data_IF_436933853182
#
_entry.id   IF_436933853182
#
_cell.length_a   1.000
_cell.length_b   1.000
_cell.length_c   1.000
_cell.angle_alpha   90.00
_cell.angle_beta   90.00
_cell.angle_gamma   90.00
#
_symmetry.space_group_name_H-M   'P 1'
#
loop_
_entity.id
_entity.type
_entity.pdbx_description
1 polymer ?
#
# COMPACT_ATOMS: atom_id res chain seq x y z
N UNK A 1 27.96 4.89 4.33
CA UNK A 1 27.00 6.20 3.73
C UNK A 1 25.92 5.17 3.12
N UNK A 2 25.27 4.50 3.97
CA UNK A 2 24.55 3.11 3.52
C UNK A 2 22.97 3.37 4.17
N UNK A 3 23.40 3.35 5.25
CA UNK A 3 21.72 4.03 6.03
C UNK A 3 20.70 4.65 5.44
N UNK A 4 21.26 6.10 4.73
CA UNK A 4 20.21 6.98 4.39
C UNK A 4 19.51 6.76 3.08
N UNK A 5 19.91 5.43 2.10
CA UNK A 5 19.84 4.91 0.94
C UNK A 5 17.99 4.29 1.76
N UNK A 6 18.13 3.14 2.79
CA UNK A 6 16.80 2.85 3.44
C UNK A 6 15.76 3.53 3.81
N UNK A 7 16.08 5.31 4.39
CA UNK A 7 15.59 6.04 5.10
C UNK A 7 14.52 6.97 3.88
N UNK A 8 15.74 7.26 2.55
CA UNK A 8 14.57 7.51 1.26
C UNK A 8 14.04 6.73 0.81
N UNK A 9 14.43 5.42 0.54
CA UNK A 9 13.10 4.39 0.07
C UNK A 9 12.20 4.33 0.53
N UNK A 10 12.21 4.68 2.14
CA UNK A 10 10.44 4.51 3.30
C UNK A 10 10.04 5.68 2.41
N UNK A 11 10.90 6.80 2.72
CA UNK A 11 10.22 8.27 1.91
C UNK A 11 9.71 8.59 1.03
N UNK A 12 10.36 7.92 0.05
CA UNK A 12 9.83 7.61 -1.20
C UNK A 12 8.66 7.03 -1.35
N UNK A 13 8.71 5.63 -0.64
CA UNK A 13 7.44 4.69 -0.48
C UNK A 13 6.31 5.46 -0.03
N UNK A 14 6.66 5.87 0.64
CA UNK A 14 4.91 6.46 1.93
C UNK A 14 4.74 7.71 0.49
N UNK A 15 5.64 8.59 0.28
CA UNK A 15 4.86 9.68 -0.88
C UNK A 15 4.16 8.96 -1.96
N UNK A 16 4.60 8.49 -2.40
CA UNK A 16 4.19 7.39 -3.77
C UNK A 16 2.53 6.82 -3.09
N UNK A 17 2.43 6.19 -1.92
CA UNK A 17 1.83 5.42 -1.70
C UNK A 17 0.21 6.46 -1.72
N UNK A 18 0.22 7.46 -2.00
CA UNK A 18 -0.88 8.60 -1.78
C UNK A 18 -1.09 8.86 -3.51
N UNK A 19 0.03 8.71 -4.14
CA UNK A 19 -0.36 8.84 -5.63
C UNK A 19 -0.70 7.34 -6.60
N UNK A 20 -0.95 6.65 -5.75
CA UNK A 20 -0.69 4.98 -6.60
C UNK A 20 -2.12 4.78 -7.44
N UNK A 21 -3.42 5.32 -6.38
CA UNK A 21 -4.74 5.64 -7.38
C UNK A 21 -4.34 6.32 -8.64
N UNK A 22 -3.96 7.25 -8.69
CA UNK A 22 -3.96 8.03 -9.96
C UNK A 22 -2.90 7.13 -10.84
N UNK A 23 -1.67 6.51 -10.55
CA UNK A 23 -1.03 5.47 -11.29
C UNK A 23 -1.64 4.42 -11.78
N UNK A 24 -2.48 3.97 -11.57
CA UNK A 24 -3.22 2.80 -11.65
C UNK A 24 -4.71 2.87 -12.12
N UNK A 25 -4.85 4.08 -12.62
CA UNK A 25 -6.10 4.54 -12.95
C UNK A 25 -7.49 3.95 -12.17
N UNK A 26 -7.56 3.97 -10.34
CA UNK A 26 -8.77 3.32 -9.81
C UNK A 26 -9.76 4.13 -10.00
N UNK A 27 -10.70 4.09 -11.21
CA UNK A 27 -11.85 4.97 -11.64
C UNK A 27 -12.46 5.24 -10.15
N UNK A 28 -13.00 4.03 -9.64
CA UNK A 28 -13.83 4.31 -8.49
C UNK A 28 -13.39 4.96 -7.48
N UNK A 29 -12.67 4.78 -7.42
CA UNK A 29 -11.68 5.43 -6.03
C UNK A 29 -11.08 7.05 -6.64
N UNK A 30 -10.83 7.50 -7.60
CA UNK A 30 -11.08 8.60 -8.40
C UNK A 30 -12.39 9.45 -8.71
N UNK A 31 -13.51 9.05 -8.60
CA UNK A 31 -14.36 9.48 -8.75
C UNK A 31 -15.16 9.61 -7.24
N UNK A 32 -14.95 9.01 -6.24
CA UNK A 32 -14.83 9.59 -4.64
C UNK A 32 -13.97 9.79 -4.21
N UNK A 33 -12.79 10.27 -4.63
CA UNK A 33 -12.00 11.42 -4.50
C UNK A 33 -12.28 12.86 -4.95
N UNK A 34 -12.94 13.55 -6.04
CA UNK A 34 -13.50 14.19 -6.78
C UNK A 34 -14.93 14.77 -6.14
N UNK A 35 -15.69 13.82 -5.11
CA UNK A 35 -16.86 14.22 -4.64
C UNK A 35 -16.55 14.68 -3.21
N UNK A 36 -15.27 14.14 -2.47
CA UNK A 36 -14.92 14.60 -1.38
C UNK A 36 -14.00 16.05 -1.43
N UNK A 37 -13.23 15.78 -2.68
CA UNK A 37 -12.41 17.12 -2.48
C UNK A 37 -13.26 18.51 -2.60
N UNK A 38 -14.49 18.62 -2.67
CA UNK A 38 -14.81 19.81 -2.48
C UNK A 38 -15.84 19.92 -1.19
N UNK A 39 -15.39 19.08 -0.24
CA UNK A 39 -16.00 19.04 1.24
C UNK A 39 -14.99 18.51 2.31
N UNK A 40 -13.85 17.80 1.88
CA UNK A 40 -13.10 17.36 3.09
C UNK A 40 -12.24 16.96 2.61
N UNK A 41 -11.32 17.66 2.26
CA UNK A 41 -9.66 17.41 1.97
C UNK A 41 -9.03 16.40 2.74
N UNK A 42 -9.07 16.26 4.22
CA UNK A 42 -8.53 15.17 4.85
C UNK A 42 -9.14 13.87 4.22
N UNK A 43 -10.39 13.90 4.49
CA UNK A 43 -11.31 12.69 3.81
C UNK A 43 -10.67 12.03 2.18
N UNK A 44 -10.29 12.97 1.36
CA UNK A 44 -9.87 12.85 0.41
C UNK A 44 -8.24 11.61 0.44
N UNK A 45 -7.16 12.61 1.85
CA UNK A 45 -6.21 11.83 2.10
C UNK A 45 -6.42 10.55 2.28
N UNK A 46 -7.24 10.40 3.46
CA UNK A 46 -7.71 9.06 3.81
C UNK A 46 -8.07 8.00 2.80
N UNK A 47 -8.89 8.33 1.89
CA UNK A 47 -9.19 7.56 0.75
C UNK A 47 -7.96 7.26 -0.94
N UNK A 48 -6.83 7.97 -0.31
CA UNK A 48 -5.60 7.96 -0.89
C UNK A 48 -4.89 6.69 -0.62
N UNK A 49 -4.73 6.89 0.48
CA UNK A 49 -3.41 5.98 1.56
C UNK A 49 -4.46 4.44 2.03
N UNK A 50 -6.10 4.77 1.73
CA UNK A 50 -6.57 3.73 2.33
C UNK A 50 -7.36 2.91 0.81
N UNK A 51 -6.71 3.80 -0.29
CA UNK A 51 -6.80 2.64 -1.41
C UNK A 51 -5.74 1.34 -1.40
N UNK A 52 -4.77 1.67 -1.57
CA UNK A 52 -3.76 0.73 -1.33
C UNK A 52 -4.04 -0.40 -0.29
N UNK A 53 -5.54 -0.72 0.42
CA UNK A 53 -5.98 -1.72 1.36
C UNK A 53 -6.81 -2.46 1.18
N UNK A 54 -7.12 -1.71 -0.40
CA UNK A 54 -9.09 -1.91 -1.16
C UNK A 54 -9.38 -3.43 -1.31
N UNK A 55 -7.72 -4.19 -1.91
CA UNK A 55 -8.17 -5.46 -2.33
C UNK A 55 -8.09 -6.57 -1.46
N UNK A 56 -9.00 -6.72 -1.37
CA UNK A 56 -9.31 -7.88 -0.02
C UNK A 56 -8.66 -9.68 -1.25
N UNK A 57 -7.78 -10.10 -0.18
CA UNK A 57 -6.85 -11.37 -0.54
C UNK A 57 -7.95 -12.23 -0.22
N UNK A 58 -8.60 -12.36 0.92
CA UNK A 58 -9.41 -13.17 1.90
C UNK A 58 -10.21 -13.93 0.48
N UNK A 59 -11.26 -12.49 0.19
CA UNK A 59 -12.49 -13.04 -0.96
C UNK A 59 -12.01 -13.10 -2.09
N UNK A 60 -11.06 -12.65 -2.57
CA UNK A 60 -10.18 -13.36 -3.37
C UNK A 60 -9.90 -14.83 -4.10
N UNK A 61 -9.77 -15.79 -2.74
CA UNK A 61 -9.66 -16.82 -2.78
C UNK A 61 -10.59 -17.77 -2.53
N UNK A 62 -11.66 -17.43 -1.33
CA UNK A 62 -12.58 -17.48 -0.87
C UNK A 62 -14.12 -17.62 -1.96
N UNK A 63 -13.95 -16.62 -2.80
CA UNK A 63 -15.02 -16.82 -4.08
C UNK A 63 -14.57 -17.55 -5.12
N UNK A 64 -15.02 -16.86 -6.35
CA UNK A 64 -14.48 -17.65 -7.88
C UNK A 64 -13.38 -16.78 -8.42
N UNK A 65 -12.09 -17.13 -7.67
CA UNK A 65 -11.01 -16.54 -8.48
C UNK A 65 -10.72 -16.25 -9.72
N UNK A 66 -10.57 -14.94 -10.68
CA UNK A 66 -10.62 -15.26 -11.74
C UNK A 66 -9.24 -14.42 -11.80
N UNK A 67 -8.56 -14.66 -13.05
CA UNK A 67 -6.97 -14.35 -12.93
C UNK A 67 -7.06 -12.98 -13.54
N UNK A 68 -8.11 -12.33 -14.09
CA UNK A 68 -8.48 -10.52 -14.19
C UNK A 68 -8.75 -9.90 -13.18
N UNK A 69 -9.25 -10.88 -12.21
CA UNK A 69 -9.41 -9.82 -11.01
C UNK A 69 -7.59 -10.18 -9.68
N UNK A 70 -7.47 -10.81 -10.44
CA UNK A 70 -5.98 -10.62 -9.52
C UNK A 70 -5.27 -9.93 -9.76
N UNK A 71 -4.85 -9.54 -10.89
CA UNK A 71 -4.16 -7.79 -11.54
C UNK A 71 -5.18 -6.71 -11.01
N UNK A 72 -5.68 -6.63 -9.84
CA UNK A 72 -6.31 -5.85 -9.71
C UNK A 72 -5.47 -4.45 -9.12
N UNK A 73 -6.04 -3.36 -9.93
CA UNK A 73 -4.91 -1.90 -9.53
C UNK A 73 -4.55 -1.72 -8.04
N UNK A 74 -5.39 -2.00 -7.21
CA UNK A 74 -5.13 -1.98 -6.05
C UNK A 74 -4.02 -3.11 -5.46
N UNK A 75 -3.76 -4.17 -5.39
CA UNK A 75 -2.65 -5.40 -5.74
C UNK A 75 -1.38 -4.70 -6.46
N UNK A 76 -1.57 -4.30 -7.75
CA UNK A 76 -0.44 -3.78 -8.32
C UNK A 76 0.34 -2.69 -7.77
N UNK A 77 -0.43 -1.86 -6.94
CA UNK A 77 -0.23 -0.24 -6.22
C UNK A 77 0.49 -0.92 -4.88
N UNK A 78 0.24 -1.99 -4.39
CA UNK A 78 1.39 -2.48 -3.32
C UNK A 78 2.55 -2.79 -3.45
N UNK A 79 2.45 -3.71 -4.54
CA UNK A 79 3.61 -4.56 -5.25
C UNK A 79 4.36 -2.80 -5.85
N UNK A 80 4.00 -1.93 -6.78
CA UNK A 80 5.21 -1.00 -7.18
C UNK A 80 5.30 0.21 -6.39
N UNK A 81 4.60 0.36 -4.93
CA UNK A 81 4.89 1.07 -3.95
C UNK A 81 6.62 0.10 -3.24
N UNK A 82 6.81 -1.09 -2.37
CA UNK A 82 7.08 -1.91 -2.43
C UNK A 82 8.12 -1.93 -3.72
N UNK A 83 8.30 -2.14 -4.85
CA UNK A 83 9.59 -2.13 -5.63
C UNK A 83 10.19 -0.84 -5.76
N UNK A 84 9.64 0.51 -5.76
CA UNK A 84 10.09 1.35 -5.75
C UNK A 84 10.61 1.75 -4.46
N UNK A 85 10.56 1.56 -3.36
CA UNK A 85 11.00 1.78 -1.85
C UNK A 85 12.27 0.79 -1.66
N UNK A 86 11.79 -0.45 -2.45
CA UNK A 86 12.87 -1.51 -2.75
C UNK A 86 14.46 -1.18 -3.79
N UNK A 87 13.49 -1.32 -4.58
CA UNK A 87 15.18 -0.37 -5.57
C UNK A 87 15.87 0.95 -5.26
N UNK A 88 14.98 1.61 -4.55
CA UNK A 88 16.10 3.14 -3.87
C UNK A 88 16.82 2.44 -2.66
N UNK A 89 16.35 1.76 -1.46
CA UNK A 89 17.23 1.19 -0.62
C UNK A 89 18.01 0.14 -1.48
N UNK A 90 17.75 -0.49 -1.82
CA UNK A 90 18.74 -1.03 -2.46
C UNK A 90 19.67 -2.48 -1.69
N UNK A 91 19.49 -3.75 -2.27
CA UNK A 91 19.79 -4.90 -1.44
C UNK A 91 18.82 -5.42 -1.16
N UNK A 92 18.63 -7.37 -0.83
CA UNK A 92 17.28 -7.59 -0.93
C UNK A 92 16.81 -7.40 0.61
N UNK A 93 17.60 -7.78 1.82
CA UNK A 93 17.13 -7.63 3.01
C UNK A 93 16.87 -5.93 3.30
N UNK A 94 17.29 -5.12 2.70
CA UNK A 94 16.71 -3.73 2.94
C UNK A 94 15.69 -3.31 1.76
N UNK A 95 15.78 -4.09 1.19
CA UNK A 95 14.07 -3.80 0.33
C UNK A 95 13.07 -4.92 0.72
N UNK A 96 13.23 -5.56 1.49
CA UNK A 96 12.33 -6.01 2.32
C UNK A 96 11.94 -5.18 3.67
N UNK A 97 12.92 -4.61 4.14
CA UNK A 97 12.70 -3.89 5.32
C UNK A 97 12.12 -2.65 4.89
N UNK A 98 12.49 -2.19 3.92
CA UNK A 98 11.95 -0.80 3.70
C UNK A 98 10.59 -0.49 3.09
N UNK A 99 10.18 -1.81 1.95
CA UNK A 99 9.00 -2.13 1.91
C UNK A 99 7.94 -2.46 2.98
N UNK A 100 7.85 -3.21 3.92
CA UNK A 100 7.65 -3.74 4.79
C UNK A 100 7.49 -2.60 5.83
N UNK A 101 8.12 -1.65 6.58
CA UNK A 101 8.37 -0.37 7.10
C UNK A 101 7.28 0.61 6.31
N UNK A 102 7.17 0.99 4.82
CA UNK A 102 6.22 2.02 4.10
C UNK A 102 4.83 1.19 4.41
N UNK A 103 4.61 0.01 4.26
CA UNK A 103 3.38 -0.30 4.15
C UNK A 103 2.92 -0.39 5.72
N UNK A 104 3.37 -0.85 6.69
CA UNK A 104 3.25 -0.53 8.21
C UNK A 104 3.02 1.15 8.59
N UNK A 105 4.00 1.72 8.31
CA UNK A 105 3.74 3.40 8.36
C UNK A 105 2.24 3.71 7.27
N UNK A 106 2.16 3.19 6.22
CA UNK A 106 1.14 3.60 5.61
C UNK A 106 -0.54 3.28 6.11
N UNK A 107 -0.60 2.21 6.55
CA UNK A 107 -1.76 1.42 7.27
C UNK A 107 -1.91 2.40 9.23
N UNK A 108 -0.29 2.72 9.44
CA UNK A 108 -0.31 3.57 10.65
C UNK A 108 -1.44 4.80 10.38
N UNK A 109 -1.09 5.89 9.43
CA UNK A 109 -1.10 7.17 9.01
C UNK A 109 -2.53 6.80 8.25
N UNK A 110 -2.99 5.87 7.55
CA UNK A 110 -4.33 5.83 7.04
C UNK A 110 -5.33 5.38 8.69
N UNK A 111 -5.29 4.70 9.57
CA UNK A 111 -5.53 4.45 10.98
C UNK A 111 -5.58 5.60 11.66
N UNK A 112 -4.64 6.52 11.97
CA UNK A 112 -4.80 7.71 12.81
C UNK A 112 -5.98 8.99 11.71
N UNK A 113 -5.53 9.01 10.55
CA UNK A 113 -6.26 9.32 9.78
C UNK A 113 -8.02 9.70 9.76
N UNK A 114 -8.15 8.28 9.43
CA UNK A 114 -9.58 7.61 9.60
C UNK A 114 -10.11 8.05 10.65
N UNK A 115 -9.29 7.80 12.47
CA UNK A 115 -9.84 8.56 13.54
C UNK A 115 -10.36 10.11 13.62
N UNK A 116 -8.96 10.92 12.95
CA UNK A 116 -9.28 12.36 12.52
C UNK A 116 -10.48 13.05 11.99
N UNK A 117 -10.44 12.13 10.66
CA UNK A 117 -11.87 12.06 9.84
C UNK A 117 -13.00 11.87 10.71
N UNK A 118 -13.25 11.14 11.50
CA UNK A 118 -14.26 10.76 12.57
C UNK A 118 -14.67 9.99 11.48
N UNK A 119 -14.13 8.85 10.92
CA UNK A 119 -14.48 7.47 10.57
C UNK A 119 -14.95 6.66 11.87
N UNK A 120 -15.99 5.49 11.79
CA UNK A 120 -15.97 4.81 12.83
C UNK A 120 -14.99 3.64 12.32
N UNK A 121 -14.06 3.65 12.95
CA UNK A 121 -13.04 2.52 12.99
C UNK A 121 -13.47 1.23 13.40
N UNK A 122 -14.38 1.19 14.48
CA UNK A 122 -14.91 0.02 15.62
C UNK A 122 -16.03 -0.74 14.35
N UNK A 123 -16.09 -0.29 13.10
CA UNK A 123 -17.16 -0.50 12.14
C UNK A 123 -16.46 -1.58 10.96
N UNK A 124 -14.97 -1.20 10.88
CA UNK A 124 -14.18 -1.66 10.47
C UNK A 124 -13.53 -2.99 10.72
N UNK A 125 -13.70 -3.22 11.86
CA UNK A 125 -13.27 -4.20 12.77
C UNK A 125 -14.55 -5.37 12.97
N UNK A 126 -15.78 -5.07 12.29
CA UNK A 126 -16.93 -6.31 12.46
C UNK A 126 -17.51 -6.90 11.89
N UNK A 127 -18.39 -7.78 12.23
CA UNK A 127 -19.04 -8.43 11.09
C UNK A 127 -18.36 -9.09 9.98
N UNK A 128 -18.89 -8.43 8.50
CA UNK A 128 -18.45 -8.93 7.41
C UNK A 128 -17.23 -7.69 6.74
N UNK A 129 -17.50 -6.59 7.39
CA UNK A 129 -16.05 -5.33 6.83
C UNK A 129 -14.88 -6.03 7.86
N UNK A 130 -14.60 -6.64 8.76
CA UNK A 130 -13.82 -7.29 9.50
C UNK A 130 -12.86 -8.00 8.12
N UNK A 131 -13.56 -9.06 7.56
CA UNK A 131 -13.02 -10.14 6.85
C UNK A 131 -12.25 -9.39 5.76
N UNK A 132 -12.98 -8.14 4.76
CA UNK A 132 -12.33 -6.89 3.97
C UNK A 132 -11.07 -6.53 4.61
N UNK A 133 -11.53 -5.80 5.44
CA UNK A 133 -10.43 -5.00 6.16
C UNK A 133 -8.49 -6.16 6.35
N UNK A 134 -8.75 -7.21 6.67
CA UNK A 134 -7.91 -8.02 7.29
C UNK A 134 -7.33 -8.65 5.54
N UNK A 135 -8.35 -9.04 4.62
CA UNK A 135 -7.88 -9.56 3.55
C UNK A 135 -6.89 -8.17 2.58
N UNK A 136 -7.82 -7.15 2.81
CA UNK A 136 -6.62 -5.69 2.33
C UNK A 136 -5.54 -5.74 3.03
N UNK A 137 -5.45 -5.44 3.94
CA UNK A 137 -4.38 -5.46 4.96
C UNK A 137 -3.27 -6.27 4.25
N UNK A 138 -3.78 -7.70 4.38
CA UNK A 138 -3.04 -9.26 3.71
C UNK A 138 -2.36 -8.75 2.21
N UNK A 139 -3.27 -8.31 1.13
CA UNK A 139 -2.90 -8.05 0.31
C UNK A 139 -1.55 -6.74 -0.15
N UNK A 140 -1.93 -6.04 1.12
CA UNK A 140 -0.82 -4.82 0.83
C UNK A 140 0.53 -5.41 1.55
N UNK A 141 0.19 -5.67 2.49
CA UNK A 141 1.95 -6.73 3.23
C UNK A 141 2.58 -7.60 1.73
N UNK A 142 1.78 -8.50 1.51
CA UNK A 142 1.96 -9.33 0.40
C UNK A 142 2.73 -8.82 -0.83
N UNK A 143 1.94 -7.77 -1.29
CA UNK A 143 2.11 -7.20 -2.56
C UNK A 143 3.36 -6.08 -2.13
N UNK A 144 3.64 -5.55 -1.26
CA UNK A 144 4.64 -4.77 -0.67
C UNK A 144 5.99 -5.52 -0.55
N UNK A 145 5.88 -6.70 -0.25
CA UNK A 145 6.88 -7.81 0.33
C UNK A 145 7.75 -8.69 -1.07
N UNK A 146 6.73 -8.43 -2.21
CA UNK A 146 7.02 -8.99 -3.20
C UNK A 146 7.54 -8.09 -4.52
N UNK A 147 6.85 -6.90 -3.86
CA UNK A 147 7.16 -5.58 -4.66
C UNK A 147 9.02 -5.59 -4.24
N UNK A 148 9.19 -5.43 -2.80
CA UNK A 148 10.52 -4.95 -2.24
C UNK A 148 11.54 -6.27 -2.55
N UNK A 149 11.09 -7.25 -2.80
CA UNK A 149 12.31 -8.33 -3.08
C UNK A 149 12.35 -8.58 -4.40
N UNK A 150 11.77 -8.07 -5.16
CA UNK A 150 12.24 -7.59 -7.09
C UNK A 150 13.08 -6.24 -6.97
N UNK A 151 12.55 -5.59 -6.40
CA UNK A 151 13.44 -4.02 -5.87
C UNK A 151 15.07 -4.57 -5.49
N UNK A 152 14.59 -4.88 -4.52
CA UNK A 152 16.07 -4.99 -3.93
C UNK A 152 17.01 -6.05 -4.63
N UNK A 153 16.58 -7.25 -5.58
CA UNK A 153 17.23 -7.87 -6.18
C UNK A 153 17.58 -7.16 -7.29
N UNK A 154 16.71 -6.65 -8.17
CA UNK A 154 17.40 -5.51 -9.48
C UNK A 154 18.26 -4.52 -8.89
N UNK A 155 18.01 -3.64 -8.04
CA UNK A 155 18.97 -2.78 -7.47
C UNK A 155 20.40 -3.27 -7.21
N UNK A 156 20.44 -4.75 -6.83
CA UNK A 156 22.06 -5.21 -6.45
C UNK A 156 22.23 -5.82 -5.29
N UNK A 157 21.50 -7.07 -5.35
CA UNK A 157 21.11 -8.24 -4.17
C UNK A 157 22.43 -8.15 -3.12
N UNK A 158 23.71 -7.36 -3.81
CA UNK A 158 24.82 -7.88 -2.63
C UNK A 158 25.56 -6.41 -2.35
N UNK A 159 24.69 -5.05 -2.70
CA UNK A 159 24.91 -3.74 -1.88
C UNK A 159 24.55 -3.64 -0.67
N UNK A 160 24.28 -5.08 0.12
CA UNK A 160 23.98 -4.99 1.72
C UNK A 160 25.13 -4.81 2.17
N UNK A 161 26.16 -5.17 1.61
CA UNK A 161 27.37 -5.84 2.48
C UNK A 161 28.70 -4.47 2.58
N UNK A 162 28.77 -3.72 1.44
CA UNK A 162 29.60 -2.70 0.85
C UNK A 162 28.75 -1.28 0.95
#
# INVERSE_FOLDING_TARGET
>A
MVSYRLVLGVLVGIIFSFFTVYFFNMENIIIQLQIYLQTDILKVIVIQIGANFKFDLLDFFTGTPNIVDFFAPQLLASIFIGFLSGTISKGLKRGLIASSLVIIIDFLIWMLLSVISGEDLMALFQGAQLSGTIGGILSAILGAIIGGLLGGIISGPYEEVY
#
